data_IF_648571368935
#
_entry.id   IF_648571368935
#
_cell.length_a   1.000
_cell.length_b   1.000
_cell.length_c   1.000
_cell.angle_alpha   90.00
_cell.angle_beta   90.00
_cell.angle_gamma   90.00
#
_symmetry.space_group_name_H-M   'P 1'
#
loop_
_entity.id
_entity.type
_entity.pdbx_description
1 polymer ?
#
# COMPACT_ATOMS: atom_id res chain seq x y z
N UNK A 1 -0.07 14.46 -9.73
CA UNK A 1 -1.73 14.40 -8.28
C UNK A 1 -0.75 13.07 -7.48
N UNK A 2 -1.20 13.10 -6.52
CA UNK A 2 -0.80 12.44 -5.19
C UNK A 2 -2.42 12.57 -4.50
N UNK A 3 -2.74 10.77 -4.83
CA UNK A 3 -4.29 10.43 -4.18
C UNK A 3 -4.13 9.75 -3.28
N UNK A 4 -4.50 10.17 -1.99
CA UNK A 4 -4.75 9.04 -0.81
C UNK A 4 -6.06 8.17 -1.12
N UNK A 5 -5.91 6.77 -0.44
CA UNK A 5 -6.92 6.10 -0.37
C UNK A 5 -6.46 5.23 1.22
N UNK A 6 -8.05 4.78 1.70
CA UNK A 6 -8.19 4.00 3.09
C UNK A 6 -6.99 3.06 2.71
N UNK A 7 -6.72 1.53 3.57
CA UNK A 7 -6.13 1.07 3.99
C UNK A 7 -6.14 -0.42 2.76
N UNK A 8 -5.21 -0.36 2.01
CA UNK A 8 -5.00 -1.29 0.91
C UNK A 8 -5.87 -2.61 1.42
N UNK A 9 -5.52 -3.28 2.63
CA UNK A 9 -5.87 -4.77 3.01
C UNK A 9 -7.23 -4.90 3.80
N UNK A 10 -8.00 -3.68 3.86
CA UNK A 10 -9.47 -3.76 3.87
C UNK A 10 -10.51 -3.27 3.07
N UNK A 11 -10.22 -1.94 2.73
CA UNK A 11 -10.62 -1.73 1.27
C UNK A 11 -9.92 -1.48 -0.11
N UNK A 12 -11.30 -2.13 -0.75
CA UNK A 12 -10.83 -2.07 -2.55
C UNK A 12 -10.55 -0.48 -3.50
N UNK A 13 -10.53 -0.03 -2.38
CA UNK A 13 -11.04 1.54 -3.15
C UNK A 13 -9.00 1.81 -3.58
N UNK A 14 -8.74 1.70 -3.03
CA UNK A 14 -7.09 1.58 -3.84
C UNK A 14 -7.02 0.37 -5.30
N UNK A 15 -7.54 -0.54 -5.23
CA UNK A 15 -7.53 -1.21 -6.72
C UNK A 15 -8.34 -0.41 -7.32
N UNK A 16 -9.46 -0.30 -7.12
CA UNK A 16 -10.17 0.66 -8.01
C UNK A 16 -9.63 1.43 -8.81
N UNK A 17 -8.44 2.48 -8.03
CA UNK A 17 -7.61 3.72 -8.46
C UNK A 17 -6.37 2.95 -9.39
N UNK A 18 -6.20 1.92 -9.40
CA UNK A 18 -5.21 1.12 -9.78
C UNK A 18 -4.72 1.40 -11.20
N UNK A 19 -6.03 1.32 -11.95
CA UNK A 19 -6.19 1.45 -13.66
C UNK A 19 -6.21 3.41 -14.06
N UNK A 20 -6.40 4.09 -12.87
CA UNK A 20 -6.18 5.32 -13.03
C UNK A 20 -4.92 6.11 -12.52
N UNK A 21 -4.03 5.72 -12.13
CA UNK A 21 -2.62 5.92 -11.50
C UNK A 21 -1.41 5.48 -12.42
N UNK A 22 -0.57 6.39 -12.01
CA UNK A 22 1.38 5.54 -13.17
C UNK A 22 1.52 4.74 -12.19
N UNK A 23 1.10 4.80 -10.80
CA UNK A 23 1.97 4.42 -10.06
C UNK A 23 1.53 4.27 -8.27
N UNK A 24 1.97 3.60 -7.54
CA UNK A 24 1.67 3.47 -6.12
C UNK A 24 2.61 3.51 -5.51
N UNK A 25 2.85 3.94 -3.75
CA UNK A 25 3.75 3.44 -2.21
C UNK A 25 2.91 3.36 -1.59
N UNK A 26 3.82 2.22 -0.98
CA UNK A 26 2.71 1.55 0.36
C UNK A 26 3.46 2.09 1.60
N UNK A 27 2.13 2.44 2.17
CA UNK A 27 2.82 3.21 3.82
C UNK A 27 2.75 2.36 4.62
N UNK A 28 3.79 1.87 5.55
CA UNK A 28 4.05 0.65 6.70
C UNK A 28 4.42 1.97 7.48
N UNK A 29 2.93 1.63 9.16
CA UNK A 29 3.51 1.60 10.25
C UNK A 29 4.48 1.15 10.71
N UNK A 30 5.82 1.36 11.18
CA UNK A 30 5.96 0.40 12.00
C UNK A 30 5.34 -0.48 13.24
N UNK A 31 5.50 -1.43 13.54
CA UNK A 31 5.17 -2.53 14.92
C UNK A 31 3.94 -2.51 14.96
N UNK A 32 3.03 -1.95 13.54
CA UNK A 32 1.46 -2.42 13.79
C UNK A 32 0.84 -3.29 13.02
N UNK A 33 1.25 -3.51 11.77
CA UNK A 33 0.88 -4.49 11.14
C UNK A 33 1.91 -6.04 10.75
N UNK A 34 1.30 -7.29 10.87
CA UNK A 34 2.13 -8.28 10.32
C UNK A 34 2.54 -8.15 9.17
N UNK A 35 3.83 -8.53 8.54
CA UNK A 35 4.33 -8.56 6.95
C UNK A 35 3.50 -9.56 6.39
N UNK A 36 2.72 -10.62 6.97
CA UNK A 36 1.92 -11.55 6.10
C UNK A 36 1.16 -10.89 5.41
N UNK A 37 0.18 -9.55 5.77
CA UNK A 37 -1.13 -8.91 5.62
C UNK A 37 0.03 -7.57 4.96
N UNK A 38 1.06 -7.24 4.60
CA UNK A 38 1.58 -6.34 4.29
C UNK A 38 1.91 -6.76 2.73
N UNK A 39 2.20 -7.67 2.46
CA UNK A 39 2.73 -8.59 1.27
C UNK A 39 1.29 -8.90 0.34
N UNK A 40 0.52 -9.67 1.38
CA UNK A 40 -0.95 -9.72 0.96
C UNK A 40 -1.69 -8.57 -0.06
N UNK A 41 -1.52 -7.73 0.63
CA UNK A 41 -2.27 -6.40 0.21
C UNK A 41 -1.30 -5.54 -0.90
N UNK A 42 -0.28 -5.83 -0.71
CA UNK A 42 0.67 -5.20 -2.71
C UNK A 42 0.42 -6.60 -3.27
N UNK A 43 0.40 -7.45 -2.87
CA UNK A 43 0.10 -8.91 -3.89
C UNK A 43 -1.25 -8.57 -4.64
N UNK A 44 -2.22 -8.15 -4.28
CA UNK A 44 -3.57 -8.04 -4.74
C UNK A 44 -3.42 -6.87 -4.95
N UNK A 45 -2.91 -5.27 -4.69
CA UNK A 45 -3.01 -4.40 -5.53
C UNK A 45 -1.80 -4.64 -6.86
N UNK A 46 -1.12 -5.49 -6.76
CA UNK A 46 0.49 -5.44 -7.98
C UNK A 46 -1.63 -6.48 -8.91
N UNK A 47 -1.82 -7.04 -8.56
CA UNK A 47 -2.20 -7.79 -9.42
C UNK A 47 -3.68 -7.39 -10.01
N UNK A 48 -4.21 -5.96 -9.58
CA UNK A 48 -5.43 -4.87 -9.86
C UNK A 48 -4.66 -4.23 -10.86
N UNK A 49 -3.42 -4.00 -11.34
CA UNK A 49 -2.69 -3.69 -12.15
C UNK A 49 -1.59 -2.37 -11.61
N UNK A 50 -1.60 -2.08 -9.91
CA UNK A 50 -1.19 -1.35 -9.59
C UNK A 50 1.15 -1.25 -9.68
N UNK A 51 1.39 -0.46 -10.06
CA UNK A 51 2.50 -0.79 -9.96
C UNK A 51 3.58 0.04 -8.77
N UNK A 52 4.17 -0.95 -7.94
CA UNK A 52 4.37 -0.27 -6.58
C UNK A 52 5.91 0.09 -7.13
N UNK A 53 6.57 1.50 -6.67
CA UNK A 53 7.77 2.20 -6.75
C UNK A 53 8.62 1.76 -5.48
N UNK A 54 7.61 1.30 -4.80
CA UNK A 54 8.34 0.71 -3.02
C UNK A 54 7.43 0.55 -1.61
N UNK A 55 8.29 0.88 -0.88
CA UNK A 55 6.94 1.28 1.03
C UNK A 55 7.79 2.16 1.37
N UNK A 56 6.67 2.46 2.06
CA UNK A 56 7.65 4.07 3.05
C UNK A 56 7.49 3.45 4.60
N UNK A 57 8.27 3.04 5.13
CA UNK A 57 8.37 3.26 6.68
C UNK A 57 8.11 4.03 7.93
N UNK A 58 7.38 4.43 8.30
CA UNK A 58 6.54 5.45 8.81
C UNK A 58 6.25 5.30 10.36
N UNK A 59 6.39 6.39 11.14
CA UNK A 59 6.67 6.71 12.59
C UNK A 59 7.88 5.80 12.99
N UNK A 60 8.94 5.96 12.85
CA UNK A 60 9.66 4.93 12.98
C UNK A 60 10.32 5.51 13.96
N UNK A 61 10.41 5.13 15.27
CA UNK A 61 10.65 4.92 16.48
C UNK A 61 12.47 4.31 16.51
N UNK A 62 12.99 4.91 17.01
CA UNK A 62 14.55 4.87 16.86
C UNK A 62 14.93 4.40 19.07
N UNK A 63 15.07 3.24 18.41
CA UNK A 63 15.47 2.53 19.95
C UNK A 63 16.71 3.13 20.40
#
# INVERSE_FOLDING_TARGET
MIVDTPPAGILSDAAMLASCVDGGVFVVRQDFADVRILTEGIRELSEAGMEFAGCILNQTEHK
#
